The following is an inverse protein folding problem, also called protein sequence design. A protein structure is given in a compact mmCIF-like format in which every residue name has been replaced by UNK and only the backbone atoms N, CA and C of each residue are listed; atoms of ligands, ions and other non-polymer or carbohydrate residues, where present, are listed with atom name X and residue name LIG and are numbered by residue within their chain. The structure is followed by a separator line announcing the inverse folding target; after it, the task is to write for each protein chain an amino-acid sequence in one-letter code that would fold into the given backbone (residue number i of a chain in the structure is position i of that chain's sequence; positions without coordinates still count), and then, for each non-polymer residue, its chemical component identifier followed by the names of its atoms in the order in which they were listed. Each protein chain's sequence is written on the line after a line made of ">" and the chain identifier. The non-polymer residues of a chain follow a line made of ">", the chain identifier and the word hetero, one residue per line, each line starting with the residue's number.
data_IF_343608568801
#
_entry.id   IF_343608568801
#
_cell.length_a   1.000
_cell.length_b   1.000
_cell.length_c   1.000
_cell.angle_alpha   90.00
_cell.angle_beta   90.00
_cell.angle_gamma   90.00
#
_symmetry.space_group_name_H-M   'P 1'
#
loop_
_entity.id
_entity.type
_entity.pdbx_description
1 polymer ?
#
# COMPACT_ATOMS: atom_id res chain seq x y z
N UNK A 1 10.06 5.65 41.35
CA UNK A 1 9.43 4.91 40.45
C UNK A 1 9.90 3.82 40.04
N UNK A 2 9.30 2.74 39.64
CA UNK A 2 9.79 1.85 39.24
C UNK A 2 10.10 1.50 38.04
N UNK A 3 11.49 1.03 37.65
CA UNK A 3 12.10 0.75 36.49
C UNK A 3 11.16 -0.19 35.71
N UNK A 4 10.94 0.82 34.25
CA UNK A 4 10.39 -0.20 33.47
C UNK A 4 11.34 -0.76 32.32
N UNK A 5 11.36 -1.95 32.08
CA UNK A 5 12.18 -2.86 31.26
C UNK A 5 11.61 -3.27 30.15
N UNK A 6 11.62 -2.55 29.05
CA UNK A 6 11.42 -2.98 27.99
C UNK A 6 12.50 -4.13 27.08
N UNK A 7 11.55 -4.70 26.16
CA UNK A 7 12.35 -5.88 25.97
C UNK A 7 11.29 -6.49 24.86
N UNK A 8 12.44 -6.08 23.45
CA UNK A 8 11.74 -6.79 22.00
C UNK A 8 12.54 -8.06 21.48
N UNK A 9 11.24 -8.82 21.08
CA UNK A 9 11.39 -10.08 20.26
C UNK A 9 12.94 -10.09 19.16
N UNK A 10 13.08 -8.85 18.49
CA UNK A 10 14.12 -8.79 17.61
C UNK A 10 15.89 -8.57 18.42
N UNK A 11 15.60 -8.18 20.09
CA UNK A 11 16.83 -8.62 20.56
C UNK A 11 17.54 -10.00 20.75
N UNK A 12 16.62 -10.68 20.72
CA UNK A 12 17.19 -12.29 20.57
C UNK A 12 16.92 -13.11 19.81
N UNK A 13 16.08 -12.88 18.45
CA UNK A 13 16.11 -13.25 16.87
C UNK A 13 16.34 -12.19 16.30
N UNK A 14 17.08 -12.40 15.13
CA UNK A 14 16.93 -12.19 13.94
C UNK A 14 15.67 -11.33 13.24
N UNK A 15 15.10 -10.31 13.17
CA UNK A 15 14.04 -9.98 12.10
C UNK A 15 14.39 -9.85 10.41
N UNK A 16 13.55 -11.49 10.34
CA UNK A 16 13.79 -11.59 9.18
C UNK A 16 12.54 -12.12 8.38
N UNK A 17 11.19 -11.39 7.73
CA UNK A 17 10.22 -11.66 7.18
C UNK A 17 9.86 -13.17 6.84
N UNK A 18 11.37 -13.18 5.35
CA UNK A 18 10.68 -14.48 4.31
C UNK A 18 11.18 -15.65 5.88
N UNK A 19 11.81 -15.68 7.16
CA UNK A 19 12.17 -17.04 7.54
C UNK A 19 11.27 -16.32 8.34
N UNK A 20 10.59 -15.96 8.89
CA UNK A 20 9.11 -15.88 9.91
C UNK A 20 7.82 -16.41 9.31
N UNK A 21 7.51 -15.85 8.26
CA UNK A 21 6.95 -16.67 6.79
C UNK A 21 6.63 -18.17 6.91
N UNK A 22 7.84 -18.51 6.81
CA UNK A 22 8.17 -20.34 6.69
C UNK A 22 8.05 -20.74 8.43
N UNK A 23 8.50 -20.24 9.05
CA UNK A 23 7.88 -21.06 10.07
C UNK A 23 6.87 -21.04 10.38
N UNK A 24 6.14 -19.57 10.42
CA UNK A 24 4.28 -19.56 10.74
C UNK A 24 3.95 -21.03 9.48
N UNK A 25 4.22 -20.77 7.96
CA UNK A 25 4.06 -22.16 7.83
C UNK A 25 3.34 -23.20 8.50
N UNK A 26 5.01 -23.46 8.76
CA UNK A 26 5.41 -24.94 9.27
C UNK A 26 4.52 -24.93 10.28
N UNK A 27 4.34 -24.14 11.49
CA UNK A 27 4.46 -24.68 12.83
C UNK A 27 2.97 -24.03 13.23
N UNK A 28 2.05 -23.32 12.14
CA UNK A 28 0.80 -22.73 12.35
C UNK A 28 -0.52 -23.23 11.10
N UNK A 29 -1.98 -22.82 12.20
CA UNK A 29 -2.75 -23.14 10.70
C UNK A 29 -2.74 -21.54 10.16
N UNK A 30 -1.89 -21.03 9.75
CA UNK A 30 -1.43 -19.64 8.78
C UNK A 30 -1.76 -19.80 7.50
N UNK A 31 -2.71 -18.90 6.88
CA UNK A 31 -3.42 -19.03 5.90
C UNK A 31 -2.63 -18.04 5.04
N UNK A 32 -2.13 -18.26 3.89
CA UNK A 32 -2.13 -16.81 2.72
C UNK A 32 -3.12 -17.12 1.76
N UNK A 33 -2.76 -15.57 1.74
CA UNK A 33 -3.76 -14.64 0.91
C UNK A 33 -4.24 -15.48 -0.53
N UNK A 34 -5.17 -15.69 -1.30
CA UNK A 34 -5.26 -16.57 -2.80
C UNK A 34 -4.40 -15.62 -3.72
N UNK A 35 -4.77 -14.46 -3.38
CA UNK A 35 -4.13 -13.44 -4.38
C UNK A 35 -2.93 -12.28 -3.71
N UNK A 36 -2.20 -11.91 -4.89
CA UNK A 36 -1.28 -10.55 -4.13
C UNK A 36 -2.08 -9.10 -3.58
N UNK A 37 -1.35 -8.61 -2.23
CA UNK A 37 -2.05 -7.66 -2.48
C UNK A 37 -1.59 -6.44 -3.67
N UNK A 38 -2.60 -5.77 -4.23
CA UNK A 38 -2.36 -4.65 -5.08
C UNK A 38 -0.86 -3.83 -4.71
N UNK A 39 -0.39 -3.62 -5.24
CA UNK A 39 1.24 -2.77 -5.15
C UNK A 39 2.33 -3.76 -4.68
N UNK A 40 2.34 -4.99 -4.33
CA UNK A 40 3.10 -5.48 -4.07
C UNK A 40 3.41 -7.06 -4.65
N UNK A 41 4.36 -7.87 -4.71
CA UNK A 41 4.65 -9.27 -4.68
C UNK A 41 4.06 -10.16 -3.70
N UNK A 42 4.27 -9.98 -2.47
CA UNK A 42 3.86 -10.63 -1.19
C UNK A 42 2.53 -10.85 -1.57
N UNK A 43 1.88 -12.16 -1.09
CA UNK A 43 1.01 -13.02 -0.13
C UNK A 43 0.45 -12.93 1.31
N UNK A 44 1.57 -12.42 1.94
CA UNK A 44 1.39 -12.70 3.09
C UNK A 44 1.61 -11.82 4.40
N UNK A 45 2.04 -10.42 4.07
CA UNK A 45 1.70 -9.64 4.62
C UNK A 45 0.97 -8.52 4.37
N UNK A 46 -0.20 -8.14 5.39
CA UNK A 46 -0.75 -7.01 5.20
C UNK A 46 -1.99 -7.86 4.61
N UNK A 47 -2.56 -8.71 5.02
CA UNK A 47 -4.27 -9.57 4.51
C UNK A 47 -5.21 -9.37 5.31
N UNK A 48 -5.05 -8.62 6.22
CA UNK A 48 -6.32 -8.91 7.32
C UNK A 48 -6.85 -7.10 7.56
N UNK A 49 -6.46 -6.24 6.25
CA UNK A 49 -7.41 -5.19 6.07
C UNK A 49 -7.51 -4.76 4.62
N UNK A 50 -8.99 -4.64 4.47
CA UNK A 50 -9.30 -4.29 2.92
C UNK A 50 -8.34 -3.40 2.62
N UNK A 51 -8.46 -2.08 3.56
CA UNK A 51 -7.87 -0.79 3.27
C UNK A 51 -6.23 -0.58 2.93
N UNK A 52 -5.68 -1.67 3.14
CA UNK A 52 -4.26 -1.66 3.33
C UNK A 52 -3.66 -1.49 1.45
N UNK A 53 -4.16 -1.73 0.69
CA UNK A 53 -3.75 -1.88 -1.20
C UNK A 53 -4.20 -0.21 -1.62
N UNK A 54 -5.00 0.72 -1.00
CA UNK A 54 -5.32 1.55 -0.89
C UNK A 54 -4.56 2.80 -0.02
N UNK A 55 -3.96 2.65 0.85
CA UNK A 55 -3.28 2.81 1.62
C UNK A 55 -1.92 2.66 0.80
N UNK A 56 -1.39 1.87 -0.13
CA UNK A 56 -0.35 2.11 -0.50
C UNK A 56 -0.37 2.97 -1.39
N UNK A 57 -1.49 2.44 -2.68
CA UNK A 57 -1.95 3.16 -3.74
C UNK A 57 -1.55 4.69 -3.54
N UNK A 58 -2.20 5.07 -2.81
CA UNK A 58 -2.20 6.74 -2.03
C UNK A 58 -0.70 6.72 -1.53
N UNK A 59 -0.08 6.29 -0.86
CA UNK A 59 1.39 6.26 -0.76
C UNK A 59 1.91 6.43 -1.95
N UNK A 60 2.61 6.04 -2.81
CA UNK A 60 3.05 6.04 -3.84
C UNK A 60 2.55 7.05 -4.65
N UNK A 61 1.23 7.70 -4.44
CA UNK A 61 0.50 8.98 -5.26
C UNK A 61 1.08 9.99 -4.33
N UNK A 62 1.72 10.14 -3.76
CA UNK A 62 2.09 11.37 -2.57
C UNK A 62 3.84 11.31 -2.98
N UNK A 63 4.37 9.72 -2.87
CA UNK A 63 5.63 9.91 -2.59
C UNK A 63 6.61 9.23 -3.91
N UNK A 64 5.79 8.98 -4.89
CA UNK A 64 6.36 8.00 -5.84
C UNK A 64 7.33 7.08 -5.76
N UNK A 65 6.60 6.47 -4.16
CA UNK A 65 7.41 5.04 -4.32
C UNK A 65 6.29 4.18 -3.10
N UNK A 66 6.24 2.97 -3.46
CA UNK A 66 4.87 2.25 -3.07
C UNK A 66 5.22 1.19 -2.05
N UNK A 67 4.49 -0.08 -2.15
CA UNK A 67 5.05 -0.82 -1.04
C UNK A 67 5.51 -1.98 -1.64
N UNK A 68 6.28 -1.92 -2.86
CA UNK A 68 6.70 -2.73 -3.11
C UNK A 68 8.17 -2.21 -3.27
N UNK A 69 8.50 -1.02 -3.21
CA UNK A 69 9.96 -0.18 -2.97
C UNK A 69 10.00 -0.73 -1.72
N UNK A 70 9.43 -0.36 -0.33
CA UNK A 70 9.56 -0.86 1.23
C UNK A 70 10.03 -2.37 1.25
N UNK A 71 9.22 -3.14 0.61
CA UNK A 71 9.27 -4.58 0.88
C UNK A 71 10.33 -4.83 0.19
N UNK A 72 11.12 -4.71 -0.87
CA UNK A 72 12.29 -5.08 -2.09
C UNK A 72 13.48 -4.09 -1.01
N UNK A 73 13.52 -2.92 -0.45
CA UNK A 73 14.58 -2.39 0.06
C UNK A 73 14.45 -3.41 1.45
N UNK A 74 13.82 -4.07 2.11
CA UNK A 74 14.34 -4.73 3.34
C UNK A 74 15.02 -6.51 2.73
N UNK A 75 14.11 -6.92 1.72
CA UNK A 75 14.81 -8.17 1.08
C UNK A 75 16.24 -7.62 0.69
N UNK A 76 16.08 -6.51 0.26
CA UNK A 76 17.64 -6.50 -0.68
C UNK A 76 19.15 -6.86 0.94
N UNK A 77 17.87 -6.28 1.92
CA UNK A 77 18.89 -5.63 2.67
C UNK A 77 19.41 -7.16 3.44
N UNK A 78 18.43 -7.85 3.57
CA UNK A 78 18.54 -9.33 4.25
C UNK A 78 19.18 -10.41 3.08
N UNK A 79 19.57 -9.48 2.03
CA UNK A 79 19.89 -10.71 1.30
C UNK A 79 19.08 -11.55 0.38
N UNK A 80 18.19 -11.38 0.16
CA UNK A 80 16.59 -12.18 -0.27
C UNK A 80 16.36 -12.05 -1.70
N UNK A 81 17.00 -10.87 -2.09
CA UNK A 81 16.84 -9.75 -3.54
C UNK A 81 17.83 -9.67 -4.12
N UNK A 82 18.34 -9.37 -4.97
CA UNK A 82 19.49 -8.59 -5.74
C UNK A 82 18.73 -7.32 -5.48
N UNK A 83 19.85 -6.09 -5.98
CA UNK A 83 19.05 -4.81 -6.15
C UNK A 83 18.01 -4.96 -7.67
N UNK A 84 19.02 -5.87 -8.38
CA UNK A 84 18.36 -6.07 -10.02
C UNK A 84 16.74 -6.79 -9.96
N UNK A 85 16.78 -7.50 -8.88
CA UNK A 85 15.42 -8.07 -9.21
C UNK A 85 14.56 -7.24 -7.94
N UNK A 86 14.96 -6.24 -7.39
CA UNK A 86 14.36 -5.65 -6.60
C UNK A 86 13.73 -4.29 -7.48
N UNK A 87 14.75 -3.78 -8.51
CA UNK A 87 14.38 -2.35 -9.37
C UNK A 87 13.22 -3.49 -10.40
N UNK A 88 13.12 -4.76 -10.73
CA UNK A 88 12.38 -5.07 -12.01
C UNK A 88 10.80 -5.25 -11.13
N UNK A 89 10.73 -5.67 -9.39
CA UNK A 89 9.64 -5.66 -9.15
C UNK A 89 8.83 -4.54 -8.73
N UNK A 90 9.90 -3.46 -8.58
CA UNK A 90 9.21 -2.04 -7.81
C UNK A 90 8.84 -1.59 -9.29
N UNK A 91 9.60 -1.24 -10.43
CA UNK A 91 8.60 -1.17 -11.63
C UNK A 91 7.73 -1.84 -11.92
N UNK A 92 7.70 -3.28 -11.58
CA UNK A 92 6.30 -4.08 -12.05
C UNK A 92 5.09 -3.63 -10.96
N UNK A 93 5.27 -3.63 -10.06
CA UNK A 93 3.79 -3.26 -8.61
C UNK A 93 3.75 -2.19 -8.81
N UNK A 94 4.80 -1.28 -8.44
CA UNK A 94 4.72 -0.08 -7.61
C UNK A 94 3.35 1.12 -8.13
N UNK A 95 2.78 1.59 -7.71
CA UNK A 95 1.44 2.44 -8.07
C UNK A 95 0.46 1.27 -9.10
N UNK A 96 0.17 -0.23 -8.79
CA UNK A 96 -1.07 -0.98 -9.45
C UNK A 96 -2.01 -0.28 -8.31
N UNK A 97 -3.04 -0.29 -9.25
CA UNK A 97 -4.28 0.55 -9.03
C UNK A 97 -4.78 -0.79 -7.76
N UNK A 98 -5.42 -0.63 -6.40
CA UNK A 98 -6.51 -1.86 -5.98
C UNK A 98 -7.69 -1.75 -6.16
N UNK A 99 -7.71 -2.96 -7.36
CA UNK A 99 -9.06 -3.26 -7.36
C UNK A 99 -9.88 -4.10 -6.94
N UNK A 100 -9.32 -4.92 -6.21
CA UNK A 100 -10.34 -5.97 -5.21
C UNK A 100 -11.41 -5.20 -4.59
N UNK A 101 -11.44 -4.38 -3.94
CA UNK A 101 -12.02 -4.06 -2.83
C UNK A 101 -12.09 -2.51 -3.17
N UNK A 102 -11.98 -1.89 -4.33
CA UNK A 102 -12.62 -0.49 -4.30
C UNK A 102 -14.03 -0.14 -4.29
N UNK A 103 -14.78 -0.73 -4.84
CA UNK A 103 -16.17 -0.41 -4.73
C UNK A 103 -16.79 0.11 -3.19
N UNK A 104 -16.29 -1.49 -2.50
CA UNK A 104 -16.86 -1.45 -1.31
C UNK A 104 -16.12 -0.13 -0.56
N UNK A 105 -14.64 0.21 -0.66
CA UNK A 105 -13.98 0.97 0.03
C UNK A 105 -14.29 2.78 -0.51
N UNK A 106 -14.71 2.87 -1.52
CA UNK A 106 -15.41 4.02 -1.77
C UNK A 106 -16.84 4.11 -1.75
N UNK A 107 -17.66 2.99 -1.68
CA UNK A 107 -18.84 3.15 -0.61
C UNK A 107 -18.54 3.75 0.67
N UNK A 108 -17.24 2.67 1.41
CA UNK A 108 -17.74 3.02 2.72
C UNK A 108 -16.84 4.27 2.69
N UNK A 109 -16.33 4.91 2.47
CA UNK A 109 -15.42 6.41 2.54
C UNK A 109 -16.67 7.23 2.18
N UNK A 110 -17.54 7.35 1.43
CA UNK A 110 -18.81 8.30 1.01
C UNK A 110 -19.41 8.42 2.22
N UNK A 111 -19.98 10.16 2.12
CA UNK A 111 -20.92 10.44 3.50
C UNK A 111 -22.32 10.32 2.31
N UNK A 112 -23.29 9.42 2.66
CA UNK A 112 -24.26 8.83 2.47
C UNK A 112 -25.31 9.96 4.05
N UNK A 113 -26.38 10.71 2.44
CA UNK A 113 -27.29 11.51 3.29
C UNK A 113 -28.65 10.85 4.55
N UNK A 114 -28.29 9.72 4.33
CA UNK A 114 -29.25 9.16 5.01
C UNK A 114 -28.38 8.85 6.37
N UNK A 115 -27.89 8.41 6.03
CA UNK A 115 -26.63 7.91 7.51
C UNK A 115 -26.12 9.21 7.89
N UNK A 116 -25.80 10.53 7.63
CA UNK A 116 -25.31 11.12 8.26
C UNK A 116 -26.02 12.51 7.95
N UNK A 117 -26.86 12.73 7.33
CA UNK A 117 -28.16 13.96 7.38
C UNK A 117 -27.65 14.83 6.37
N UNK A 118 -28.54 15.62 5.83
CA UNK A 118 -28.48 16.86 4.68
C UNK A 118 -27.20 17.97 4.77
N UNK A 119 -27.55 18.23 6.32
CA UNK A 119 -26.53 19.46 6.66
C UNK A 119 -25.17 18.98 6.61
N UNK A 120 -24.64 17.53 7.17
CA UNK A 120 -23.17 17.19 6.77
C UNK A 120 -23.23 16.50 5.35
N UNK A 121 -23.73 16.28 4.12
CA UNK A 121 -23.81 15.95 3.00
C UNK A 121 -23.81 16.82 2.08
N UNK A 122 -23.79 18.08 2.57
CA UNK A 122 -23.58 19.06 1.92
C UNK A 122 -22.37 20.15 2.22
N UNK A 123 -21.44 19.80 3.11
CA UNK A 123 -20.05 20.32 3.57
C UNK A 123 -19.36 19.33 2.36
N UNK A 124 -19.53 18.47 1.74
CA UNK A 124 -18.23 17.81 0.62
C UNK A 124 -19.05 18.41 -0.68
N UNK A 125 -17.90 18.86 -1.35
CA UNK A 125 -17.96 19.32 -3.26
C UNK A 125 -18.64 18.09 -3.46
N UNK A 126 -18.60 16.28 -3.02
CA UNK A 126 -18.77 15.39 -3.61
C UNK A 126 -18.34 14.15 -2.31
N UNK A 127 -19.82 14.32 -1.88
CA UNK A 127 -20.03 13.35 -0.31
C UNK A 127 -19.72 11.66 -0.77
N UNK A 128 -20.40 12.01 -2.21
CA UNK A 128 -20.00 10.49 -2.76
C UNK A 128 -19.14 10.19 -3.78
N UNK A 129 -18.16 9.30 -3.12
CA UNK A 129 -17.17 8.67 -3.89
C UNK A 129 -17.31 7.58 -4.89
N UNK A 130 -16.88 8.07 -6.46
CA UNK A 130 -16.55 7.09 -7.39
C UNK A 130 -15.34 7.30 -7.71
N UNK A 131 -14.81 6.22 -8.69
CA UNK A 131 -13.80 6.22 -9.15
C UNK A 131 -13.13 6.79 -9.82
N UNK A 132 -14.13 7.51 -11.02
CA UNK A 132 -13.65 8.72 -11.37
C UNK A 132 -13.32 10.03 -10.56
N UNK A 133 -13.95 10.63 -9.30
CA UNK A 133 -13.79 11.29 -8.60
C UNK A 133 -12.13 10.55 -7.70
N UNK A 134 -12.56 9.64 -7.21
CA UNK A 134 -10.99 8.97 -6.40
C UNK A 134 -10.42 9.99 -7.57
N UNK A 135 -9.78 9.20 -9.15
CA UNK A 135 -8.95 9.56 -9.74
C UNK A 135 -8.53 10.94 -10.27
N UNK A 136 -9.59 11.63 -10.03
CA UNK A 136 -9.19 13.19 -10.20
C UNK A 136 -8.53 13.62 -9.02
N UNK A 137 -9.11 12.99 -7.69
CA UNK A 137 -8.14 13.48 -6.51
C UNK A 137 -6.54 13.39 -6.27
N UNK A 138 -6.01 11.59 -7.13
CA UNK A 138 -5.11 11.20 -6.94
C UNK A 138 -4.74 12.25 -7.98
N UNK A 139 -5.31 12.81 -9.13
CA UNK A 139 -4.19 13.04 -10.29
C UNK A 139 -3.88 14.76 -9.24
N UNK A 140 -4.69 15.61 -8.96
CA UNK A 140 -4.39 16.55 -7.86
C UNK A 140 -3.49 16.49 -7.20
N UNK A 141 -3.41 15.19 -6.08
CA UNK A 141 -2.36 15.41 -5.72
C UNK A 141 -1.16 14.49 -5.54
N UNK A 142 -0.84 14.63 -6.74
CA UNK A 142 0.16 14.10 -7.43
C UNK A 142 1.20 15.30 -7.35
N UNK A 143 2.10 15.70 -6.59
CA UNK A 143 3.34 16.78 -6.61
C UNK A 143 3.79 16.97 -8.05
N UNK A 144 3.83 18.36 -8.68
CA UNK A 144 4.25 18.56 -9.80
C UNK A 144 6.08 18.30 -9.79
N UNK A 145 7.29 17.86 -8.46
CA UNK A 145 8.58 17.92 -8.50
C UNK A 145 8.69 15.83 -8.57
N UNK A 146 7.55 15.41 -8.67
CA UNK A 146 7.43 13.99 -8.54
C UNK A 146 7.01 13.68 -10.15
N UNK A 147 6.25 14.17 -10.61
CA UNK A 147 5.29 13.67 -11.50
C UNK A 147 5.35 15.11 -12.89
N UNK A 148 5.11 14.35 -13.82
CA UNK A 148 4.95 14.58 -15.22
C UNK A 148 3.66 14.31 -15.79
N UNK A 149 2.91 14.70 -16.72
CA UNK A 149 1.69 14.83 -17.54
C UNK A 149 2.51 14.75 -18.76
N UNK A 150 2.14 13.26 -19.53
CA UNK A 150 2.35 12.95 -20.58
C UNK A 150 0.82 12.50 -21.80
N UNK A 151 1.23 12.32 -22.63
CA UNK A 151 0.04 11.67 -23.36
C UNK A 151 -0.81 10.83 -23.43
N UNK A 152 0.30 9.65 -22.19
CA UNK A 152 -0.21 8.65 -21.70
C UNK A 152 -0.63 8.61 -20.27
N UNK A 153 -0.80 9.67 -19.75
CA UNK A 153 -1.08 9.45 -18.45
C UNK A 153 0.31 10.57 -17.75
N UNK A 154 -0.19 10.29 -16.23
CA UNK A 154 0.76 10.70 -15.21
C UNK A 154 1.74 9.36 -15.13
N UNK A 155 3.53 10.36 -15.15
CA UNK A 155 4.54 9.62 -15.29
C UNK A 155 5.59 10.13 -13.94
N UNK A 156 5.90 9.02 -13.27
CA UNK A 156 7.50 9.77 -12.13
C UNK A 156 8.73 10.45 -13.60
N UNK A 157 9.00 11.48 -12.72
CA UNK A 157 10.21 12.18 -14.00
C UNK A 157 11.32 11.43 -13.19
N UNK A 158 11.29 10.48 -12.71
CA UNK A 158 12.56 9.82 -12.20
C UNK A 158 12.37 8.35 -11.71
N UNK A 159 13.31 7.46 -12.87
CA UNK A 159 12.73 6.48 -12.54
C UNK A 159 14.34 5.50 -11.89
N UNK A 160 13.96 4.50 -11.36
CA UNK A 160 14.54 3.61 -10.27
C UNK A 160 15.24 3.13 -11.87
N UNK A 161 16.75 3.46 -12.26
CA UNK A 161 17.54 3.08 -13.47
C UNK A 161 17.99 1.76 -12.56
#
# INVERSE_FOLDING_TARGET
>A
KHEIKCLAFSYFRDWHPQANYYYAIENSNFNLSPERTAGTYSKYSGIDDKMDDFYWYTYFIKYGMGRTTWDSAQEIRNGDLSIEEGKMLISKYDGEYPERFSDEILDYLSIDEKCFGKKIFELFERPILDRKYFDQMTDYFRSPHLWEKTNNGMKLRTKLN
#
